data_IF_773551904880
#
_entry.id   IF_773551904880
#
_cell.length_a   1.000
_cell.length_b   1.000
_cell.length_c   1.000
_cell.angle_alpha   90.00
_cell.angle_beta   90.00
_cell.angle_gamma   90.00
#
_symmetry.space_group_name_H-M   'P 1'
#
loop_
_entity.id
_entity.type
_entity.pdbx_description
1 polymer ?
#
# COMPACT_ATOMS: atom_id res chain seq x y z
N UNK A 1 -45.46 -30.42 8.74
CA UNK A 1 -46.71 -31.15 9.85
C UNK A 1 -45.64 -31.17 10.98
N UNK A 2 -46.58 -31.52 11.65
CA UNK A 2 -45.83 -31.57 13.43
C UNK A 2 -46.23 -30.40 14.30
N UNK A 3 -46.86 -29.92 14.55
CA UNK A 3 -47.65 -29.51 15.62
C UNK A 3 -48.11 -30.00 16.76
N UNK A 4 -47.15 -29.79 18.03
CA UNK A 4 -47.34 -30.07 19.41
C UNK A 4 -48.31 -28.89 20.40
N UNK A 5 -49.29 -28.99 20.69
CA UNK A 5 -50.50 -28.45 21.44
C UNK A 5 -50.49 -28.40 23.05
N UNK A 6 -49.75 -27.18 23.50
CA UNK A 6 -50.56 -26.61 24.60
C UNK A 6 -50.67 -27.03 25.96
N UNK A 7 -51.11 -25.99 26.47
CA UNK A 7 -51.40 -26.00 28.08
C UNK A 7 -50.54 -25.69 28.88
N UNK A 8 -50.29 -24.73 30.51
CA UNK A 8 -51.68 -24.39 30.87
C UNK A 8 -50.98 -22.66 31.56
N UNK A 9 -52.07 -22.22 31.70
CA UNK A 9 -51.83 -20.58 32.16
C UNK A 9 -51.61 -21.15 33.89
N UNK A 10 -50.74 -19.92 34.76
CA UNK A 10 -51.18 -19.22 35.93
C UNK A 10 -51.23 -17.59 36.30
N UNK A 11 -51.95 -16.79 35.97
CA UNK A 11 -52.11 -15.64 36.39
C UNK A 11 -51.21 -15.65 37.75
N UNK A 12 -50.72 -14.38 37.46
CA UNK A 12 -49.95 -13.68 39.11
C UNK A 12 -49.58 -12.44 38.47
N UNK A 13 -51.17 -11.60 38.81
CA UNK A 13 -50.69 -9.90 38.78
C UNK A 13 -50.07 -9.64 40.17
N UNK A 14 -48.90 -9.06 39.99
CA UNK A 14 -48.39 -8.14 41.16
C UNK A 14 -47.33 -7.14 41.20
N UNK A 15 -47.21 -5.95 41.12
CA UNK A 15 -46.16 -5.44 41.82
C UNK A 15 -45.00 -4.35 40.52
N UNK A 16 -45.45 -3.34 40.71
CA UNK A 16 -44.51 -2.36 40.27
C UNK A 16 -43.05 -2.51 40.04
N UNK A 17 -42.08 -2.26 39.71
CA UNK A 17 -41.04 -1.03 39.22
C UNK A 17 -40.78 -1.17 38.01
N UNK A 18 -40.54 0.49 37.47
CA UNK A 18 -40.00 0.34 36.52
C UNK A 18 -38.56 0.82 37.01
N UNK A 19 -37.61 0.32 36.43
CA UNK A 19 -36.11 0.84 36.91
C UNK A 19 -35.56 -0.38 35.48
N UNK A 20 -35.89 1.43 34.69
CA UNK A 20 -34.76 1.55 33.01
C UNK A 20 -33.51 1.79 33.60
N UNK A 21 -32.82 0.36 34.06
CA UNK A 21 -31.13 0.52 33.68
C UNK A 21 -30.81 -0.26 31.91
N UNK A 22 -30.82 0.77 31.69
CA UNK A 22 -30.48 1.24 29.79
C UNK A 22 -28.76 1.10 30.60
N UNK A 23 -28.32 -0.21 30.32
CA UNK A 23 -26.65 -0.08 30.35
C UNK A 23 -26.34 -0.05 29.12
N UNK A 24 -25.95 1.69 28.80
CA UNK A 24 -25.89 2.17 27.67
C UNK A 24 -24.28 1.58 26.74
N UNK A 25 -24.52 0.53 26.37
CA UNK A 25 -23.13 0.31 25.22
C UNK A 25 -22.71 1.72 24.84
N UNK A 26 -22.18 2.02 25.22
CA UNK A 26 -21.32 3.19 24.51
C UNK A 26 -20.60 2.83 23.33
N UNK A 27 -21.04 2.38 22.34
CA UNK A 27 -20.48 1.98 20.72
C UNK A 27 -19.11 3.66 21.07
N UNK A 28 -18.08 3.58 20.78
CA UNK A 28 -16.85 4.10 21.20
C UNK A 28 -16.83 4.35 19.39
N UNK A 29 -18.09 4.73 18.36
CA UNK A 29 -18.24 5.33 17.50
C UNK A 29 -17.84 6.91 16.85
N UNK A 30 -16.41 6.79 17.41
CA UNK A 30 -15.53 7.92 16.97
C UNK A 30 -15.20 7.94 15.91
N UNK A 31 -15.08 8.63 15.19
CA UNK A 31 -14.51 8.45 13.61
C UNK A 31 -13.01 7.50 13.92
N UNK A 32 -13.16 6.38 13.41
CA UNK A 32 -11.90 5.67 13.45
C UNK A 32 -11.28 6.55 12.54
N UNK A 33 -9.78 6.85 12.86
CA UNK A 33 -8.76 7.74 12.73
C UNK A 33 -8.82 7.31 10.92
N UNK A 34 -8.53 7.61 9.96
CA UNK A 34 -8.25 7.19 8.44
C UNK A 34 -6.62 6.23 8.72
N UNK A 35 -6.35 5.45 8.27
CA UNK A 35 -5.53 4.46 8.59
C UNK A 35 -4.34 5.67 8.01
N UNK A 36 -3.35 6.05 8.91
CA UNK A 36 -2.14 7.07 8.56
C UNK A 36 -1.39 5.58 8.04
N UNK A 37 -0.59 6.21 6.58
CA UNK A 37 0.22 5.77 6.21
C UNK A 37 1.88 6.15 6.79
N UNK A 38 2.69 5.60 7.70
CA UNK A 38 3.73 5.67 8.43
C UNK A 38 4.76 5.53 7.59
N UNK A 39 6.20 6.09 7.67
CA UNK A 39 7.02 5.95 7.35
C UNK A 39 7.47 4.33 7.56
N UNK A 40 7.11 3.81 8.97
CA UNK A 40 7.57 2.22 9.13
C UNK A 40 6.55 1.81 7.75
N UNK A 41 5.01 1.93 7.47
CA UNK A 41 4.36 1.29 6.30
C UNK A 41 5.36 1.63 5.27
N UNK A 42 6.15 2.89 5.02
CA UNK A 42 6.92 3.08 3.41
C UNK A 42 8.08 1.88 3.49
N UNK A 43 8.71 1.95 4.29
CA UNK A 43 10.01 1.10 4.62
C UNK A 43 9.52 -0.30 4.52
N UNK A 44 8.33 -0.47 5.37
CA UNK A 44 8.20 -2.37 4.70
C UNK A 44 7.69 -2.08 3.72
N UNK A 45 6.92 -1.91 2.77
CA UNK A 45 6.74 -1.93 1.51
C UNK A 45 7.82 -1.73 0.64
N UNK A 46 9.12 -0.89 0.74
CA UNK A 46 9.52 -0.77 -0.04
C UNK A 46 10.41 -2.04 -0.08
N UNK A 47 10.86 -2.65 1.53
CA UNK A 47 11.64 -3.92 1.80
C UNK A 47 11.24 -5.47 1.10
N UNK A 48 10.18 -5.19 0.13
CA UNK A 48 9.18 -6.05 -0.52
C UNK A 48 9.11 -5.70 -1.62
N UNK A 49 9.01 -4.51 -2.37
CA UNK A 49 9.00 -4.05 -3.83
C UNK A 49 10.19 -4.08 -4.20
N UNK A 50 11.47 -3.72 -3.68
CA UNK A 50 12.67 -3.56 -4.00
C UNK A 50 13.32 -4.88 -4.54
N UNK A 51 12.75 -6.15 -3.78
CA UNK A 51 13.29 -7.07 -4.31
C UNK A 51 12.34 -8.06 -5.32
N UNK A 52 11.10 -7.66 -5.23
CA UNK A 52 10.03 -8.06 -6.30
C UNK A 52 10.15 -7.74 -7.97
N UNK A 53 10.78 -5.96 -7.87
CA UNK A 53 11.47 -5.40 -8.99
C UNK A 53 12.84 -5.93 -9.63
N UNK A 54 13.72 -5.97 -8.79
CA UNK A 54 15.05 -6.88 -9.11
C UNK A 54 14.46 -8.15 -9.56
N UNK A 55 13.60 -8.87 -9.11
CA UNK A 55 13.39 -10.01 -9.59
C UNK A 55 12.81 -10.27 -11.12
N UNK A 56 12.00 -9.36 -11.39
CA UNK A 56 11.04 -8.81 -12.25
C UNK A 56 12.16 -8.53 -13.65
N UNK A 57 13.71 -7.93 -12.95
CA UNK A 57 14.42 -7.49 -14.03
C UNK A 57 15.27 -8.96 -14.53
N UNK A 58 15.97 -9.80 -13.39
CA UNK A 58 16.56 -11.03 -13.59
C UNK A 58 15.44 -12.06 -14.73
N UNK A 59 14.33 -12.00 -13.98
CA UNK A 59 13.53 -12.77 -15.30
C UNK A 59 13.70 -12.17 -16.42
N UNK A 60 13.52 -10.62 -16.57
CA UNK A 60 13.41 -10.29 -18.09
C UNK A 60 15.05 -10.60 -18.67
N UNK A 61 15.72 -10.79 -17.97
CA UNK A 61 17.12 -10.78 -18.56
C UNK A 61 17.37 -12.69 -19.03
N UNK A 62 16.93 -13.27 -18.16
CA UNK A 62 16.39 -14.69 -18.98
C UNK A 62 15.38 -15.00 -19.70
N UNK A 63 14.80 -13.68 -19.98
CA UNK A 63 13.80 -14.36 -21.32
C UNK A 63 12.20 -14.98 -20.81
N UNK A 64 12.00 -15.03 -19.40
CA UNK A 64 11.15 -15.27 -18.21
C UNK A 64 10.26 -14.55 -18.52
N UNK A 65 9.53 -13.96 -20.04
CA UNK A 65 9.05 -12.82 -19.67
C UNK A 65 7.37 -13.35 -18.14
N UNK A 66 6.96 -14.37 -18.35
CA UNK A 66 5.95 -14.67 -17.66
C UNK A 66 6.26 -14.97 -15.96
N UNK A 67 7.20 -15.08 -15.61
CA UNK A 67 7.78 -14.68 -14.15
C UNK A 67 7.81 -13.48 -13.70
N UNK A 68 8.69 -12.70 -15.26
CA UNK A 68 8.79 -10.58 -15.19
C UNK A 68 7.23 -10.31 -14.76
N UNK A 69 6.78 -10.35 -15.20
CA UNK A 69 5.35 -10.10 -14.87
C UNK A 69 4.68 -10.15 -13.89
N UNK A 70 4.32 -11.55 -13.29
CA UNK A 70 4.31 -11.81 -11.82
C UNK A 70 4.84 -10.85 -11.28
N UNK A 71 6.53 -10.56 -10.77
CA UNK A 71 7.18 -10.37 -10.52
C UNK A 71 6.69 -8.23 -10.04
N UNK A 72 6.72 -8.04 -11.72
CA UNK A 72 6.46 -6.55 -11.95
C UNK A 72 4.87 -6.25 -11.73
N UNK A 73 4.10 -7.15 -11.70
CA UNK A 73 2.64 -6.75 -11.27
C UNK A 73 2.51 -6.43 -9.46
N UNK A 74 3.13 -7.53 -8.65
CA UNK A 74 3.37 -6.88 -7.19
C UNK A 74 4.29 -5.80 -6.87
N UNK A 75 5.16 -5.49 -8.07
CA UNK A 75 6.12 -4.49 -7.16
C UNK A 75 5.53 -3.12 -7.82
N UNK A 76 4.56 -3.09 -8.73
CA UNK A 76 3.57 -2.05 -9.28
C UNK A 76 2.57 -2.03 -7.90
N UNK A 77 2.03 -2.66 -7.23
CA UNK A 77 0.42 -2.93 -6.93
C UNK A 77 1.24 -2.64 -5.20
N UNK A 78 2.52 -2.82 -4.79
CA UNK A 78 2.96 -2.16 -3.94
C UNK A 78 3.36 -1.03 -4.10
N UNK A 79 4.35 -0.57 -5.05
CA UNK A 79 4.59 1.16 -5.64
C UNK A 79 3.48 2.15 -5.26
N UNK A 80 2.34 1.62 -5.64
CA UNK A 80 0.82 2.25 -6.04
C UNK A 80 0.32 2.89 -4.59
N UNK A 81 0.46 1.90 -3.37
CA UNK A 81 0.28 2.34 -2.09
C UNK A 81 0.53 3.10 -1.58
N UNK A 82 2.27 3.39 -1.41
CA UNK A 82 2.87 4.28 -0.95
C UNK A 82 2.46 5.87 -1.87
N UNK A 83 1.68 5.73 -2.47
CA UNK A 83 1.26 7.65 -3.07
C UNK A 83 0.35 8.27 -1.44
N UNK A 84 0.06 7.29 -1.07
CA UNK A 84 -0.95 7.83 -0.06
C UNK A 84 -0.08 8.30 1.40
N UNK A 85 1.67 7.77 1.49
CA UNK A 85 2.60 8.20 2.27
C UNK A 85 2.63 9.65 1.74
N UNK A 86 2.83 10.22 0.45
CA UNK A 86 3.73 10.89 -0.50
C UNK A 86 2.15 12.49 0.09
N UNK A 87 1.30 12.23 -0.31
CA UNK A 87 0.11 13.03 -0.09
C UNK A 87 -0.08 13.19 1.40
N UNK A 88 0.07 12.87 2.26
CA UNK A 88 -0.09 12.64 3.96
C UNK A 88 0.72 14.25 4.15
N UNK A 89 2.35 13.81 3.32
CA UNK A 89 3.61 14.49 3.70
C UNK A 89 3.31 15.65 2.44
N UNK A 90 2.28 15.95 1.91
CA UNK A 90 2.26 16.79 0.97
C UNK A 90 3.57 17.19 0.17
N UNK A 91 3.98 16.37 -0.42
CA UNK A 91 5.21 16.08 -1.30
C UNK A 91 4.62 15.39 -3.16
N UNK A 92 4.41 16.71 -3.37
CA UNK A 92 3.85 17.19 -5.20
C UNK A 92 5.04 16.26 -5.74
N UNK A 93 6.26 16.49 -5.56
CA UNK A 93 7.64 15.67 -6.46
C UNK A 93 7.42 13.69 -6.05
N UNK A 94 7.39 13.59 -4.79
CA UNK A 94 7.51 12.36 -4.39
C UNK A 94 5.99 11.37 -5.37
N UNK A 95 4.79 12.37 -5.27
CA UNK A 95 3.94 11.86 -5.72
C UNK A 95 4.46 11.77 -7.24
N UNK A 96 5.49 12.88 -7.76
CA UNK A 96 5.50 12.74 -9.01
C UNK A 96 6.19 11.25 -9.38
N UNK A 97 7.38 11.23 -8.74
CA UNK A 97 8.11 9.67 -8.44
C UNK A 97 7.16 8.50 -8.71
N UNK A 98 6.21 8.31 -7.79
CA UNK A 98 5.64 7.09 -7.76
C UNK A 98 4.61 6.76 -9.36
N UNK A 99 4.21 7.89 -9.53
CA UNK A 99 3.29 8.20 -10.85
C UNK A 99 3.82 7.80 -12.04
N UNK A 100 5.46 8.39 -11.92
CA UNK A 100 5.93 7.90 -13.15
C UNK A 100 6.55 6.30 -13.61
N UNK A 101 7.34 5.88 -11.90
CA UNK A 101 7.56 4.59 -11.82
C UNK A 101 6.75 3.57 -12.40
N UNK A 102 5.19 3.70 -11.90
CA UNK A 102 3.97 3.23 -11.87
C UNK A 102 3.67 2.70 -13.39
N UNK A 103 3.75 4.04 -14.20
CA UNK A 103 3.43 3.90 -15.57
C UNK A 103 4.27 3.32 -16.70
N UNK A 104 5.71 3.91 -15.92
CA UNK A 104 6.69 2.86 -16.69
C UNK A 104 6.81 1.43 -16.41
N UNK A 105 6.13 0.52 -15.43
CA UNK A 105 5.67 -0.73 -15.00
C UNK A 105 4.57 -0.89 -15.61
N UNK A 106 3.85 -0.22 -16.05
CA UNK A 106 2.65 -0.53 -17.07
C UNK A 106 3.35 -0.70 -18.54
N UNK A 107 4.00 0.44 -18.91
CA UNK A 107 4.81 0.23 -20.32
C UNK A 107 5.74 -0.92 -20.58
N UNK A 108 6.62 -1.56 -19.70
CA UNK A 108 7.12 -2.64 -19.50
C UNK A 108 6.32 -3.88 -19.32
N UNK A 109 5.29 -3.84 -18.57
CA UNK A 109 4.25 -5.61 -18.92
C UNK A 109 3.44 -5.25 -20.11
N UNK A 110 3.39 -3.85 -21.27
CA UNK A 110 2.59 -4.24 -22.31
C UNK A 110 3.98 -4.53 -23.19
N UNK A 111 4.80 -3.89 -23.08
CA UNK A 111 6.13 -4.19 -23.54
C UNK A 111 6.62 -6.13 -23.82
N UNK A 112 6.13 -6.61 -22.54
CA UNK A 112 6.28 -7.80 -22.21
C UNK A 112 5.05 -8.81 -22.94
N UNK A 113 3.87 -8.49 -23.51
CA UNK A 113 2.56 -8.87 -23.37
C UNK A 113 1.93 -8.51 -25.23
N UNK A 114 3.12 -8.76 -25.65
CA UNK A 114 2.88 -9.36 -27.18
C UNK A 114 3.40 -10.09 -27.69
N UNK A 115 3.15 -10.87 -28.89
CA UNK A 115 3.50 -12.08 -29.54
C UNK A 115 4.70 -12.61 -29.28
N UNK A 116 5.63 -11.73 -29.76
CA UNK A 116 7.12 -11.28 -30.39
C UNK A 116 7.54 -10.45 -29.36
N UNK A 117 8.12 -10.78 -28.23
CA UNK A 117 8.49 -9.88 -27.32
C UNK A 117 10.05 -9.14 -27.83
N UNK A 118 10.56 -8.03 -27.80
CA UNK A 118 11.65 -7.31 -28.18
C UNK A 118 12.23 -6.89 -26.49
N UNK A 119 13.98 -7.52 -26.74
CA UNK A 119 13.87 -7.82 -25.26
C UNK A 119 14.84 -6.17 -25.42
N UNK A 120 15.38 -5.43 -26.34
CA UNK A 120 15.92 -4.59 -26.09
C UNK A 120 15.20 -3.12 -25.36
N UNK A 121 13.61 -3.34 -26.32
CA UNK A 121 12.63 -2.31 -25.52
C UNK A 121 12.32 -2.63 -24.00
N UNK A 122 11.99 -4.24 -23.90
CA UNK A 122 11.76 -4.19 -22.83
C UNK A 122 12.55 -3.90 -21.80
N UNK A 123 13.97 -4.44 -21.64
CA UNK A 123 15.65 -3.85 -21.10
C UNK A 123 15.43 -2.06 -20.67
N UNK A 124 15.15 -1.40 -22.11
CA UNK A 124 14.80 -0.15 -22.13
C UNK A 124 13.88 0.40 -20.94
N UNK A 125 12.67 -0.10 -21.16
CA UNK A 125 11.58 0.33 -19.84
C UNK A 125 12.08 -0.36 -18.51
N UNK A 126 12.40 -1.31 -18.28
CA UNK A 126 13.22 -1.69 -16.92
C UNK A 126 14.18 -0.67 -17.02
N UNK A 127 15.07 -0.54 -16.96
CA UNK A 127 16.20 0.93 -16.89
C UNK A 127 15.39 1.84 -16.71
N UNK A 128 14.27 2.66 -17.44
CA UNK A 128 14.21 3.74 -16.74
C UNK A 128 13.13 3.70 -15.59
N UNK A 129 12.19 3.24 -15.61
CA UNK A 129 11.93 2.62 -13.74
C UNK A 129 12.80 2.52 -12.81
N UNK A 130 13.77 1.75 -13.30
CA UNK A 130 15.14 2.02 -11.88
C UNK A 130 15.46 3.15 -12.19
N UNK A 131 15.65 3.66 -13.16
CA UNK A 131 16.51 5.25 -13.33
C UNK A 131 15.01 6.24 -12.19
N UNK A 132 13.80 6.23 -12.07
CA UNK A 132 13.14 6.88 -11.22
C UNK A 132 13.31 6.38 -10.03
N UNK A 133 13.69 5.03 -9.57
CA UNK A 133 14.09 4.52 -8.84
C UNK A 133 14.70 5.24 -7.49
N UNK A 134 15.91 5.38 -8.48
CA UNK A 134 16.70 5.98 -8.03
C UNK A 134 17.34 7.58 -7.89
N UNK A 135 16.11 7.98 -8.62
CA UNK A 135 16.10 9.18 -8.32
C UNK A 135 15.34 9.91 -7.26
N UNK A 136 13.83 9.27 -7.18
CA UNK A 136 13.65 9.09 -5.80
C UNK A 136 14.71 8.85 -4.60
N UNK A 137 15.41 7.82 -4.35
CA UNK A 137 15.62 7.45 -3.29
C UNK A 137 16.73 8.58 -3.09
N UNK A 138 17.99 9.22 -3.95
CA UNK A 138 18.78 10.20 -3.70
C UNK A 138 18.03 11.26 -3.39
N UNK A 139 16.68 11.22 -3.38
CA UNK A 139 16.27 12.77 -2.38
C UNK A 139 15.88 12.04 -1.26
N UNK A 140 15.25 11.27 -1.08
CA UNK A 140 14.34 10.50 0.09
C UNK A 140 14.79 9.79 1.19
N UNK A 141 16.07 9.03 0.93
CA UNK A 141 17.18 8.24 1.44
C UNK A 141 18.22 8.63 1.84
N UNK A 142 18.95 8.24 2.52
CA UNK A 142 20.00 8.73 3.04
C UNK A 142 20.32 7.03 3.85
N UNK A 143 22.29 6.27 4.14
CA UNK A 143 22.23 5.55 4.33
C UNK A 143 21.53 5.41 6.06
N UNK A 144 21.67 4.29 6.49
CA UNK A 144 21.84 4.18 7.96
C UNK A 144 22.36 3.33 8.33
N UNK A 145 23.24 3.74 9.75
CA UNK A 145 24.00 3.84 10.68
C UNK A 145 24.58 2.01 10.60
N UNK A 146 23.19 1.60 10.89
CA UNK A 146 23.18 -0.03 11.41
C UNK A 146 23.27 -0.97 9.90
N UNK A 147 23.29 0.30 8.53
CA UNK A 147 23.21 -0.72 7.81
C UNK A 147 22.06 -0.36 7.04
N UNK A 148 22.07 -0.41 5.82
CA UNK A 148 21.32 0.05 4.43
C UNK A 148 20.76 1.25 4.32
N UNK A 149 19.21 1.65 4.61
CA UNK A 149 19.29 3.07 4.24
C UNK A 149 17.71 2.98 4.81
N UNK A 150 17.79 4.85 5.40
CA UNK A 150 16.33 5.11 6.37
C UNK A 150 16.26 6.57 5.28
N UNK A 151 14.66 7.06 5.46
CA UNK A 151 13.98 8.34 5.12
C UNK A 151 14.93 9.31 5.92
N UNK A 152 15.13 9.92 5.07
CA UNK A 152 15.60 11.95 5.45
C UNK A 152 14.57 12.38 6.05
N UNK A 153 14.79 12.71 7.21
CA UNK A 153 13.29 13.32 7.86
C UNK A 153 12.64 14.33 7.47
N UNK A 154 14.14 15.70 7.95
CA UNK A 154 14.04 16.46 6.90
C UNK A 154 13.57 16.75 5.55
N UNK A 155 13.97 16.04 4.81
CA UNK A 155 13.47 15.83 3.06
C UNK A 155 12.07 15.53 3.37
N UNK A 156 11.02 14.73 4.05
CA UNK A 156 9.88 14.64 4.35
C UNK A 156 8.69 15.45 4.84
N UNK A 157 9.31 15.76 6.14
CA UNK A 157 8.67 17.26 7.11
C UNK A 157 8.44 18.62 5.79
N UNK A 158 7.22 19.17 5.71
CA UNK A 158 7.36 20.00 4.94
C UNK A 158 8.20 21.13 6.18
N UNK A 159 9.26 21.63 4.85
CA UNK A 159 9.75 23.19 5.27
C UNK A 159 9.02 23.80 5.79
N UNK A 160 9.50 24.37 7.03
CA UNK A 160 8.97 25.07 7.72
C UNK A 160 9.39 26.96 7.38
N UNK A 161 8.48 27.35 6.78
CA UNK A 161 8.59 29.03 5.79
C UNK A 161 9.69 29.47 6.98
N UNK A 162 11.29 29.52 6.71
CA UNK A 162 11.82 30.35 7.80
C UNK A 162 11.52 31.73 7.28
N UNK A 163 11.10 32.37 8.59
CA UNK A 163 10.25 34.20 8.76
C UNK A 163 10.94 34.92 8.14
#
# INVERSE_FOLDING_TARGET
MRSWVVRDLALGLCGAAMLLAGTGLRAQDGPKPYPIYTADHLAGTMETLGPNFAAAVRALEAGDYLAAKERLARAREQLATTITFWRQHERADGIGFVRTAVRGMDDLDAAMSVDAVDPETASGFAADVQATCNACHAIYREPDPDGGFRLKVEAVEPRESAP
#
